data_IF_919098362570
#
_entry.id   IF_919098362570
#
_cell.length_a   1.000
_cell.length_b   1.000
_cell.length_c   1.000
_cell.angle_alpha   90.00
_cell.angle_beta   90.00
_cell.angle_gamma   90.00
#
_symmetry.space_group_name_H-M   'P 1'
#
loop_
_entity.id
_entity.type
_entity.pdbx_description
1 polymer ?
#
# COMPACT_ATOMS: atom_id res chain seq x y z
N UNK A 1 14.29 10.50 0.40
CA UNK A 1 13.98 9.29 0.75
C UNK A 1 12.85 9.00 -0.04
N UNK A 2 13.25 7.79 -1.09
CA UNK A 2 11.73 7.05 -2.34
C UNK A 2 12.02 5.85 -1.39
N UNK A 3 11.40 5.08 -2.07
CA UNK A 3 10.97 3.24 -2.22
C UNK A 3 11.21 2.89 -3.60
N UNK A 4 11.77 1.90 -3.79
CA UNK A 4 11.62 1.19 -4.88
C UNK A 4 10.98 -0.19 -4.57
N UNK A 5 10.12 -0.12 -5.47
CA UNK A 5 9.10 -1.35 -5.54
C UNK A 5 9.66 -2.62 -6.80
N UNK A 6 9.85 -3.42 -6.70
CA UNK A 6 10.30 -4.42 -7.55
C UNK A 6 9.60 -5.53 -8.24
N UNK A 7 9.70 -6.51 -9.20
CA UNK A 7 9.10 -7.54 -9.38
C UNK A 7 10.52 -8.14 -9.92
N UNK A 8 10.29 -9.59 -10.62
CA UNK A 8 11.27 -10.00 -11.40
C UNK A 8 11.71 -8.73 -12.35
N UNK A 9 10.84 -8.49 -13.07
CA UNK A 9 11.00 -8.19 -14.39
C UNK A 9 10.84 -6.42 -14.39
N UNK A 10 10.18 -6.08 -13.60
CA UNK A 10 10.31 -4.46 -13.46
C UNK A 10 10.08 -4.04 -12.10
N UNK A 11 10.72 -2.80 -12.26
CA UNK A 11 11.38 -2.03 -10.91
C UNK A 11 10.47 -0.27 -11.15
N UNK A 12 9.97 0.14 -9.92
CA UNK A 12 9.22 1.55 -10.00
C UNK A 12 9.86 2.19 -8.73
N UNK A 13 10.36 3.61 -9.22
CA UNK A 13 10.81 4.68 -7.95
C UNK A 13 10.11 5.66 -7.40
N UNK A 14 9.62 5.28 -6.29
CA UNK A 14 7.96 6.22 -5.58
C UNK A 14 9.06 7.34 -4.45
N UNK A 15 8.78 8.47 -4.55
CA UNK A 15 8.91 9.41 -3.21
C UNK A 15 7.98 8.86 -2.45
N UNK A 16 8.19 9.47 -1.15
CA UNK A 16 7.64 8.80 0.33
C UNK A 16 6.28 9.26 0.15
N UNK A 17 5.87 10.49 -0.13
CA UNK A 17 4.59 10.40 -0.24
C UNK A 17 3.72 9.96 -1.67
N UNK A 18 4.29 9.72 -2.63
CA UNK A 18 4.32 9.31 -3.36
C UNK A 18 3.79 7.77 -3.30
N UNK A 19 4.62 7.00 -2.71
CA UNK A 19 4.39 5.61 -2.34
C UNK A 19 2.82 5.83 -1.17
N UNK A 20 2.51 6.80 -0.41
CA UNK A 20 1.64 6.99 -0.12
C UNK A 20 0.40 6.72 -0.41
N UNK A 21 0.21 8.34 -1.31
CA UNK A 21 -0.34 8.28 -1.87
C UNK A 21 -0.99 6.87 -3.00
N UNK A 22 -0.78 5.86 -3.03
CA UNK A 22 -0.54 4.65 -4.03
C UNK A 22 -1.21 3.66 -2.89
N UNK A 23 -0.93 3.55 -1.57
CA UNK A 23 -1.60 3.00 -0.77
C UNK A 23 -2.71 3.40 -0.67
N UNK A 24 -2.85 5.03 -0.25
CA UNK A 24 -4.34 5.67 -0.39
C UNK A 24 -5.58 4.86 -1.11
N UNK A 25 -4.52 5.00 -2.46
CA UNK A 25 -5.67 4.79 -3.82
C UNK A 25 -5.59 3.06 -3.67
N UNK A 26 -5.28 2.20 -3.26
CA UNK A 26 -5.20 0.88 -3.45
C UNK A 26 -6.50 0.37 -1.91
N UNK A 27 -6.25 1.57 -1.00
CA UNK A 27 -7.54 1.54 0.01
C UNK A 27 -9.14 2.04 -0.46
N UNK A 28 -8.79 3.19 -1.14
CA UNK A 28 -9.72 3.76 -1.73
C UNK A 28 -10.55 2.82 -2.69
N UNK A 29 -9.99 1.98 -3.47
CA UNK A 29 -10.47 0.86 -4.38
C UNK A 29 -10.98 -0.26 -3.40
N UNK A 30 -10.82 -0.59 -2.28
CA UNK A 30 -10.67 -2.12 -1.56
C UNK A 30 -11.91 -2.02 -0.96
N UNK A 31 -12.39 -0.42 0.02
CA UNK A 31 -13.34 -0.47 0.58
C UNK A 31 -13.27 1.07 1.78
N UNK A 32 -14.46 1.71 1.75
CA UNK A 32 -14.73 2.67 2.84
C UNK A 32 -14.01 2.82 4.08
N UNK A 33 -14.48 1.78 4.90
CA UNK A 33 -14.55 1.88 5.60
C UNK A 33 -12.33 1.87 6.39
N UNK A 34 -12.03 1.05 5.58
CA UNK A 34 -10.27 0.67 5.20
C UNK A 34 -9.82 1.51 4.35
N UNK A 35 -10.26 2.14 3.78
CA UNK A 35 -9.41 4.01 3.60
C UNK A 35 -9.42 5.15 4.38
N UNK A 36 -10.94 5.28 5.04
CA UNK A 36 -11.18 6.09 6.44
C UNK A 36 -10.21 5.68 7.29
N UNK A 37 -9.77 4.52 7.72
CA UNK A 37 -9.01 3.95 8.67
C UNK A 37 -7.62 4.18 8.45
N UNK A 38 -7.09 3.68 7.14
CA UNK A 38 -5.52 4.29 6.82
C UNK A 38 -5.56 5.58 6.75
N UNK A 39 -5.97 6.53 6.55
CA UNK A 39 -5.72 8.06 6.59
C UNK A 39 -5.95 8.37 7.80
N UNK A 40 -7.04 7.98 8.64
CA UNK A 40 -6.51 8.21 9.90
C UNK A 40 -4.76 7.61 10.80
N UNK A 41 -4.27 7.48 9.96
CA UNK A 41 -2.78 7.07 10.38
C UNK A 41 -2.35 8.74 10.89
N UNK A 42 -2.52 9.50 10.11
CA UNK A 42 -2.22 10.56 10.00
C UNK A 42 -2.24 11.42 11.30
N UNK A 43 -3.47 11.28 11.95
CA UNK A 43 -3.57 11.97 13.10
C UNK A 43 -2.91 11.39 13.71
N UNK A 44 -1.73 10.53 13.92
CA UNK A 44 -0.65 9.94 14.87
C UNK A 44 0.53 10.99 14.79
N UNK A 45 0.63 11.36 13.75
CA UNK A 45 2.07 12.12 13.54
C UNK A 45 2.32 13.39 14.21
N UNK A 46 0.99 13.97 14.62
CA UNK A 46 0.91 15.02 15.22
C UNK A 46 0.57 14.91 17.01
N UNK A 47 0.75 13.46 17.13
CA UNK A 47 0.84 13.39 18.56
C UNK A 47 2.01 13.02 19.31
N UNK A 48 2.68 14.44 19.97
CA UNK A 48 3.58 14.51 20.70
C UNK A 48 4.23 14.02 21.91
N UNK A 49 2.85 13.71 22.64
CA UNK A 49 3.00 13.10 24.02
C UNK A 49 3.08 11.82 23.59
N UNK A 50 4.02 10.87 24.15
CA UNK A 50 4.33 9.53 23.82
C UNK A 50 3.48 8.79 24.40
N UNK A 51 2.67 8.76 25.51
CA UNK A 51 1.62 8.33 26.22
C UNK A 51 0.40 7.88 25.27
N UNK A 52 -0.03 9.68 25.18
CA UNK A 52 -1.22 9.37 24.04
C UNK A 52 -0.89 8.94 22.78
N UNK A 53 0.55 8.91 22.13
CA UNK A 53 0.75 8.19 21.06
C UNK A 53 0.92 6.76 20.97
N UNK A 54 1.41 6.41 22.08
CA UNK A 54 1.03 4.39 22.40
C UNK A 54 -0.41 4.12 22.54
N UNK A 55 -1.19 4.74 23.00
CA UNK A 55 -2.93 4.74 23.45
C UNK A 55 -3.19 4.96 22.11
N UNK A 56 -2.99 5.48 21.03
CA UNK A 56 -3.26 5.93 19.73
C UNK A 56 -3.01 4.77 18.96
N UNK A 57 -1.65 4.44 18.90
CA UNK A 57 -1.26 3.04 17.99
C UNK A 57 -2.07 1.74 18.01
N UNK A 58 -1.92 1.83 19.92
CA UNK A 58 -2.81 0.49 20.20
C UNK A 58 -4.32 0.32 19.91
N UNK A 59 -4.87 1.49 19.72
CA UNK A 59 -6.09 1.80 19.36
C UNK A 59 -6.42 1.63 18.10
N UNK A 60 -5.06 2.21 17.56
CA UNK A 60 -5.57 2.44 15.61
C UNK A 60 -5.28 0.44 15.26
N UNK A 61 -4.13 -0.06 15.73
CA UNK A 61 -3.60 -1.62 15.26
C UNK A 61 -4.91 -2.68 15.86
N UNK A 62 -5.52 -2.29 16.97
CA UNK A 62 -7.25 -3.24 17.53
C UNK A 62 -8.03 -2.58 15.92
N UNK A 63 -8.08 -1.90 15.81
CA UNK A 63 -9.19 -1.69 14.51
C UNK A 63 -8.86 -2.48 13.55
N UNK A 64 -7.68 -2.70 12.72
CA UNK A 64 -6.94 -3.29 12.23
C UNK A 64 -7.48 -4.45 11.92
N UNK A 65 -7.56 -5.16 13.23
CA UNK A 65 -7.86 -6.61 13.46
C UNK A 65 -9.13 -6.83 13.56
N UNK A 66 -10.14 -5.43 14.04
CA UNK A 66 -11.36 -5.45 13.68
C UNK A 66 -12.30 -5.47 12.33
N UNK A 67 -11.48 -4.68 11.80
CA UNK A 67 -12.09 -4.18 10.11
C UNK A 67 -11.92 -6.11 9.62
N UNK A 68 -10.51 -6.31 9.61
CA UNK A 68 -10.40 -7.98 9.18
C UNK A 68 -11.33 -8.98 9.24
N UNK A 69 -11.25 -9.01 10.79
CA UNK A 69 -12.79 -9.39 11.01
C UNK A 69 -13.82 -9.50 11.27
N UNK A 70 -14.47 -8.45 10.55
CA UNK A 70 -15.37 -7.54 10.17
C UNK A 70 -15.89 -7.88 8.89
N UNK A 71 -15.02 -8.05 8.16
CA UNK A 71 -15.01 -8.48 6.44
C UNK A 71 -14.88 -10.00 6.02
N UNK A 72 -14.17 -10.91 7.01
CA UNK A 72 -14.45 -12.31 7.40
C UNK A 72 -12.93 -12.78 6.57
N UNK A 73 -12.13 -11.64 6.42
CA UNK A 73 -10.38 -12.35 5.91
C UNK A 73 -10.45 -12.02 4.63
N UNK A 74 -11.62 -11.28 3.98
CA UNK A 74 -11.59 -11.12 2.57
C UNK A 74 -10.43 -10.23 2.61
N UNK A 75 -9.88 -9.17 3.27
CA UNK A 75 -9.18 -7.73 2.37
C UNK A 75 -7.63 -8.57 3.24
N UNK A 76 -7.37 -9.42 4.00
CA UNK A 76 -6.60 -9.97 4.96
C UNK A 76 -5.14 -9.33 3.80
N UNK A 77 -5.07 -9.65 2.30
CA UNK A 77 -3.91 -9.72 1.27
C UNK A 77 -3.62 -8.19 1.28
N UNK A 78 -5.07 -7.08 1.61
CA UNK A 78 -4.40 -5.94 0.87
C UNK A 78 -4.46 -5.06 2.31
N UNK A 79 -4.67 -5.38 3.36
CA UNK A 79 -4.14 -4.90 5.04
C UNK A 79 -2.57 -5.10 4.85
N UNK A 80 -2.27 -6.81 4.97
CA UNK A 80 -0.74 -6.86 4.65
C UNK A 80 -0.20 -5.62 3.52
N UNK A 81 -0.57 -5.24 2.93
CA UNK A 81 -0.13 -4.55 1.85
C UNK A 81 0.09 -3.10 2.23
N UNK A 82 -0.83 -3.00 3.07
CA UNK A 82 -1.51 -1.22 3.54
C UNK A 82 -0.17 -1.45 4.45
N UNK A 83 0.07 -1.85 5.19
CA UNK A 83 0.31 -1.87 7.21
C UNK A 83 1.88 -2.50 7.00
N UNK A 84 2.27 -2.88 5.67
CA UNK A 84 4.02 -3.70 5.70
C UNK A 84 4.68 -2.01 6.02
N UNK A 85 5.45 -2.29 6.34
CA UNK A 85 7.22 -1.22 6.65
C UNK A 85 7.08 -0.91 5.34
N UNK A 86 7.31 0.20 5.57
CA UNK A 86 7.84 1.04 4.33
C UNK A 86 9.40 1.32 4.18
N UNK A 87 9.92 0.32 4.81
CA UNK A 87 11.28 -0.56 4.54
C UNK A 87 11.39 -1.70 4.40
N UNK A 88 12.14 -2.31 3.11
CA UNK A 88 12.34 -3.93 3.63
C UNK A 88 11.37 -4.49 3.61
N UNK A 89 10.37 -4.82 3.25
CA UNK A 89 8.91 -5.52 3.00
C UNK A 89 9.00 -6.19 1.80
N UNK A 90 8.05 -7.44 1.79
CA UNK A 90 7.84 -8.75 0.90
C UNK A 90 6.30 -8.51 1.08
N UNK A 91 5.94 -8.95 0.11
CA UNK A 91 4.55 -9.35 -0.13
C UNK A 91 4.14 -10.20 -1.30
N UNK A 92 3.91 -11.67 -0.63
CA UNK A 92 3.85 -13.12 -1.06
C UNK A 92 2.81 -12.64 -2.32
N UNK A 93 3.02 -13.79 -3.33
CA UNK A 93 2.26 -14.06 -4.73
C UNK A 93 0.77 -13.91 -4.12
N UNK A 94 0.20 -14.83 -3.16
CA UNK A 94 -1.12 -14.65 -3.49
C UNK A 94 -1.84 -13.71 -3.14
N UNK A 95 -1.14 -12.83 -2.09
CA UNK A 95 -1.40 -11.00 -2.05
C UNK A 95 -1.17 -10.63 -3.04
N UNK A 96 -0.46 -10.60 -3.72
CA UNK A 96 -0.30 -10.06 -5.35
C UNK A 96 -1.33 -10.23 -6.07
N UNK A 97 -2.30 -11.69 -6.13
CA UNK A 97 -3.13 -11.80 -7.14
C UNK A 97 -4.72 -10.67 -6.32
N UNK A 98 -4.75 -10.54 -5.36
CA UNK A 98 -5.56 -10.21 -4.73
C UNK A 98 -5.56 -8.34 -4.42
N UNK A 99 -4.24 -7.93 -4.62
CA UNK A 99 -4.11 -6.65 -4.95
C UNK A 99 -4.51 -6.34 -6.38
N UNK A 100 -3.96 -6.90 -7.62
CA UNK A 100 -4.12 -7.13 -8.76
C UNK A 100 -5.93 -6.77 -9.09
N UNK A 101 -6.31 -7.62 -8.75
CA UNK A 101 -8.10 -7.67 -8.48
C UNK A 101 -8.74 -6.91 -8.47
N UNK A 102 -8.64 -5.83 -7.55
CA UNK A 102 -8.82 -4.50 -6.82
C UNK A 102 -8.49 -3.49 -8.12
N UNK A 103 -7.21 -3.50 -8.58
CA UNK A 103 -6.26 -2.50 -9.00
C UNK A 103 -6.57 -2.88 -10.62
N UNK A 104 -6.76 -3.48 -10.84
CA UNK A 104 -6.88 -4.30 -12.41
C UNK A 104 -7.31 -3.41 -13.71
N UNK A 105 -8.83 -2.28 -12.98
CA UNK A 105 -9.18 -1.93 -13.61
C UNK A 105 -9.69 -0.42 -13.60
N UNK A 106 -8.59 0.04 -12.84
CA UNK A 106 -8.00 1.76 -12.28
C UNK A 106 -7.11 1.78 -12.77
N UNK A 107 -6.89 3.31 -13.64
CA UNK A 107 -5.77 4.03 -14.34
C UNK A 107 -6.14 5.75 -13.74
N UNK A 108 -5.04 6.17 -13.68
CA UNK A 108 -5.21 7.75 -13.62
C UNK A 108 -3.93 8.43 -13.71
N UNK A 109 -3.85 9.68 -14.23
CA UNK A 109 -2.53 10.82 -14.83
C UNK A 109 -2.17 10.99 -13.44
N UNK A 110 -2.15 10.35 -12.51
CA UNK A 110 -1.11 10.99 -11.22
C UNK A 110 0.34 10.45 -11.22
N UNK A 111 1.00 11.08 -10.84
CA UNK A 111 2.57 10.92 -10.78
C UNK A 111 2.77 10.61 -9.24
N UNK A 112 3.26 8.94 -9.40
CA UNK A 112 2.97 8.99 -8.15
C UNK A 112 4.48 8.90 -7.83
N UNK A 113 6.03 8.07 -9.15
CA UNK A 113 7.33 9.15 -8.97
C UNK A 113 7.86 10.03 -8.62
N UNK A 114 9.07 10.39 -8.72
CA UNK A 114 9.70 11.36 -9.60
C UNK A 114 9.22 12.41 -10.47
N UNK A 115 8.33 13.75 -10.34
CA UNK A 115 7.26 14.18 -11.25
C UNK A 115 8.44 14.80 -12.33
N UNK A 116 9.66 15.24 -11.94
CA UNK A 116 10.70 15.60 -12.72
C UNK A 116 11.58 14.74 -13.67
N UNK A 117 11.09 13.30 -13.38
CA UNK A 117 11.68 12.46 -14.70
C UNK A 117 11.16 12.11 -15.57
N UNK A 118 11.48 11.80 -16.79
CA UNK A 118 10.65 11.15 -17.61
C UNK A 118 10.19 9.46 -17.46
N UNK A 119 10.88 9.02 -16.55
CA UNK A 119 10.18 8.14 -16.18
C UNK A 119 9.33 7.86 -14.74
N UNK A 120 8.58 9.05 -14.76
CA UNK A 120 8.11 9.01 -13.55
C UNK A 120 7.11 8.13 -13.21
N UNK A 121 7.15 7.33 -12.59
CA UNK A 121 6.19 6.39 -11.97
C UNK A 121 4.61 6.42 -11.86
N UNK A 122 3.84 5.98 -12.54
CA UNK A 122 1.95 6.36 -12.65
C UNK A 122 1.80 4.87 -11.88
N UNK A 123 -0.19 4.90 -11.61
CA UNK A 123 -0.60 3.85 -11.64
C UNK A 123 -0.28 2.52 -12.66
N UNK A 124 -0.69 2.90 -13.88
CA UNK A 124 -0.03 1.76 -14.29
C UNK A 124 0.95 0.83 -14.46
N UNK A 125 1.92 1.85 -14.03
CA UNK A 125 3.30 1.31 -13.98
C UNK A 125 3.42 0.37 -12.52
N UNK A 126 2.56 0.39 -11.74
CA UNK A 126 2.36 -0.57 -10.42
C UNK A 126 1.26 -1.47 -10.87
N UNK A 127 0.59 -1.28 -11.44
CA UNK A 127 -0.46 -2.02 -11.88
C UNK A 127 0.23 -3.31 -12.79
N UNK A 128 0.63 -3.19 -13.84
CA UNK A 128 1.96 -3.83 -14.63
C UNK A 128 3.13 -4.84 -13.37
N UNK A 129 3.61 -3.88 -12.58
CA UNK A 129 4.31 -4.84 -11.54
C UNK A 129 3.57 -5.61 -10.92
N UNK A 130 2.58 -5.41 -10.29
CA UNK A 130 1.85 -6.45 -9.60
C UNK A 130 1.70 -7.77 -10.81
N UNK A 131 1.10 -7.28 -12.06
CA UNK A 131 0.73 -8.28 -12.73
C UNK A 131 2.07 -9.41 -12.80
N UNK A 132 3.58 -8.35 -13.08
CA UNK A 132 4.23 -9.73 -13.31
C UNK A 132 4.78 -9.87 -12.36
N UNK A 133 3.97 -9.77 -10.66
CA UNK A 133 4.75 -10.17 -9.70
C UNK A 133 3.68 -11.66 -10.02
N UNK A 134 2.43 -11.69 -10.62
CA UNK A 134 1.39 -12.92 -10.54
C UNK A 134 1.85 -13.54 -11.91
N UNK A 135 2.04 -13.16 -12.73
CA UNK A 135 2.54 -14.12 -14.08
C UNK A 135 3.91 -14.96 -14.05
N UNK A 136 4.84 -13.92 -13.21
CA UNK A 136 5.91 -15.10 -12.95
C UNK A 136 5.78 -16.25 -11.53
N UNK A 137 4.74 -15.80 -10.81
CA UNK A 137 4.93 -16.60 -9.40
C UNK A 137 6.14 -16.53 -8.60
N UNK A 138 6.09 -14.96 -8.55
CA UNK A 138 7.77 -14.24 -7.74
C UNK A 138 6.43 -12.83 -6.61
N UNK A 139 7.27 -13.24 -5.72
CA UNK A 139 6.80 -11.82 -4.38
C UNK A 139 7.07 -10.36 -5.25
N UNK A 140 6.42 -9.58 -4.76
CA UNK A 140 6.81 -7.97 -4.70
C UNK A 140 7.60 -7.68 -3.44
N UNK A 141 8.48 -6.65 -3.49
CA UNK A 141 9.58 -6.20 -2.83
C UNK A 141 9.59 -4.71 -3.10
N UNK A 142 10.49 -4.56 -1.72
CA UNK A 142 10.31 -3.26 -1.73
C UNK A 142 11.54 -2.32 -0.83
N UNK A 143 12.46 -1.31 -0.65
CA UNK A 143 13.05 -1.31 0.18
C UNK A 143 13.29 0.90 -0.14
#
# INVERSE_FOLDING_TARGET
MGVTIRSKNKSIDLGYFGFRRLRIKVAELTNFEIEEHYRYLEQGTYIFNEKAREIFFKKYDSKIMELDKKYNYKYSSILNFLYSSDCEAVIEVDNCKDIYEIIKDYDDDVCYGYCGREDCAMFKDFKELVKDCVDNNEPMEWY
#
